data_IF_110463418676
#
_entry.id   IF_110463418676
#
_cell.length_a   1.000
_cell.length_b   1.000
_cell.length_c   1.000
_cell.angle_alpha   90.00
_cell.angle_beta   90.00
_cell.angle_gamma   90.00
#
_symmetry.space_group_name_H-M   'P 1'
#
loop_
_entity.id
_entity.type
_entity.pdbx_description
1 polymer ?
#
# COMPACT_ATOMS: atom_id res chain seq x y z
N UNK A 1 19.74 29.18 -32.09
CA UNK A 1 19.73 28.35 -30.05
C UNK A 1 20.46 29.35 -29.41
N UNK A 2 20.06 30.27 -28.87
CA UNK A 2 21.16 31.71 -27.96
C UNK A 2 21.48 31.19 -26.52
N UNK A 3 22.76 31.37 -26.86
CA UNK A 3 23.73 30.90 -25.64
C UNK A 3 23.21 31.38 -24.03
N UNK A 4 21.89 33.01 -24.15
CA UNK A 4 21.25 33.08 -22.77
C UNK A 4 20.26 32.32 -22.29
N UNK A 5 19.89 31.53 -23.54
CA UNK A 5 19.03 30.59 -22.10
C UNK A 5 19.86 28.80 -22.07
N UNK A 6 20.66 28.94 -22.31
CA UNK A 6 21.73 27.61 -21.45
C UNK A 6 22.31 28.14 -20.43
N UNK A 7 22.70 29.46 -20.26
CA UNK A 7 22.69 29.88 -19.08
C UNK A 7 22.10 29.99 -18.35
N UNK A 8 20.58 30.51 -18.19
CA UNK A 8 19.56 30.25 -17.35
C UNK A 8 19.40 29.26 -16.54
N UNK A 9 18.91 27.85 -17.69
CA UNK A 9 19.15 26.23 -17.53
C UNK A 9 20.09 25.98 -16.97
N UNK A 10 21.40 26.64 -17.12
CA UNK A 10 22.60 25.86 -15.98
C UNK A 10 22.45 26.42 -14.32
N UNK A 11 22.20 27.96 -14.48
CA UNK A 11 21.63 28.54 -13.23
C UNK A 11 20.68 27.73 -12.80
N UNK A 12 19.59 27.66 -13.66
CA UNK A 12 18.05 27.17 -12.81
C UNK A 12 18.45 25.47 -12.06
N UNK A 13 19.12 24.39 -13.09
CA UNK A 13 19.90 23.13 -13.02
C UNK A 13 20.71 23.23 -11.40
N UNK A 14 21.15 24.33 -11.68
CA UNK A 14 21.88 24.53 -10.06
C UNK A 14 21.36 24.60 -8.67
N UNK A 15 20.51 25.81 -9.47
CA UNK A 15 19.37 26.28 -8.24
C UNK A 15 18.52 24.84 -8.02
N UNK A 16 17.78 24.40 -8.57
CA UNK A 16 16.84 23.31 -8.25
C UNK A 16 18.04 22.08 -7.79
N UNK A 17 19.13 21.89 -8.04
CA UNK A 17 19.64 20.88 -7.10
C UNK A 17 20.67 21.49 -5.65
N UNK A 18 20.98 22.56 -5.74
CA UNK A 18 20.62 23.57 -4.87
C UNK A 18 19.42 23.17 -3.54
N UNK A 19 18.83 23.71 -4.16
CA UNK A 19 17.30 23.20 -3.23
C UNK A 19 17.18 21.96 -3.43
N UNK A 20 17.24 21.05 -3.57
CA UNK A 20 17.16 19.03 -3.60
C UNK A 20 18.11 18.81 -2.55
N UNK A 21 19.28 19.37 -3.04
CA UNK A 21 20.65 19.15 -1.96
C UNK A 21 20.68 20.16 -0.53
N UNK A 22 20.28 21.29 -0.70
CA UNK A 22 19.80 22.12 0.39
C UNK A 22 18.77 21.35 1.60
N UNK A 23 17.79 21.14 0.65
CA UNK A 23 16.60 19.91 1.28
C UNK A 23 17.25 18.82 1.98
N UNK A 24 17.94 18.41 1.24
CA UNK A 24 18.64 17.04 1.82
C UNK A 24 19.63 17.48 2.96
N UNK A 25 20.25 18.47 2.86
CA UNK A 25 21.51 19.10 4.10
C UNK A 25 20.20 19.64 5.09
N UNK A 26 19.15 20.10 4.92
CA UNK A 26 18.72 20.59 6.27
C UNK A 26 17.85 19.50 6.71
N UNK A 27 17.57 18.03 5.95
CA UNK A 27 16.91 17.12 6.18
C UNK A 27 17.99 16.09 7.26
N UNK A 28 19.32 16.04 6.82
CA UNK A 28 20.67 15.63 7.01
C UNK A 28 20.90 16.89 8.68
N UNK A 29 20.60 18.12 8.90
CA UNK A 29 21.03 18.86 10.05
C UNK A 29 20.06 18.84 10.84
N UNK A 30 18.58 18.55 10.66
CA UNK A 30 17.48 18.40 11.50
C UNK A 30 17.38 17.08 11.61
N UNK A 31 17.96 16.32 11.27
CA UNK A 31 18.02 14.33 11.63
C UNK A 31 19.26 14.74 13.10
N UNK A 32 20.34 15.52 12.60
CA UNK A 32 21.21 16.08 13.78
C UNK A 32 20.55 16.91 14.59
N UNK A 33 19.60 17.35 14.51
CA UNK A 33 18.90 18.47 15.45
C UNK A 33 17.73 18.31 16.75
N UNK A 34 17.07 16.57 16.53
CA UNK A 34 15.95 16.04 17.04
C UNK A 34 14.82 16.93 17.65
N UNK A 35 14.17 17.75 16.26
CA UNK A 35 13.19 18.77 16.72
C UNK A 35 11.91 18.21 15.75
N UNK A 36 11.04 17.13 15.94
CA UNK A 36 9.97 16.58 15.03
C UNK A 36 8.73 17.30 14.94
N UNK A 37 8.36 18.42 16.38
CA UNK A 37 6.71 18.38 16.47
C UNK A 37 6.20 19.57 15.26
N UNK A 38 6.88 20.20 14.89
CA UNK A 38 6.20 21.41 13.84
C UNK A 38 6.65 21.37 12.66
N UNK A 39 7.94 20.02 12.20
CA UNK A 39 8.87 20.20 10.78
C UNK A 39 8.15 19.50 9.80
N UNK A 40 7.34 18.31 10.29
CA UNK A 40 6.99 16.76 8.98
C UNK A 40 6.89 17.38 8.08
N UNK A 41 5.86 18.76 7.88
CA UNK A 41 5.21 19.34 7.02
C UNK A 41 5.29 20.23 5.74
N UNK A 42 7.06 21.08 6.74
CA UNK A 42 8.02 22.09 6.14
C UNK A 42 9.18 21.12 5.60
N UNK A 43 9.57 19.98 5.65
CA UNK A 43 10.53 19.12 4.98
C UNK A 43 9.65 18.64 3.99
N UNK A 44 8.65 18.01 3.68
CA UNK A 44 7.76 17.35 2.74
C UNK A 44 7.51 18.21 1.79
N UNK A 45 7.19 19.27 2.15
CA UNK A 45 6.93 20.38 0.94
C UNK A 45 7.75 20.87 0.00
N UNK A 46 9.56 20.70 0.18
CA UNK A 46 10.30 21.43 -0.78
C UNK A 46 10.80 19.57 -1.54
N UNK A 47 10.84 18.49 -0.63
CA UNK A 47 11.11 17.73 -1.32
C UNK A 47 10.09 17.48 -2.51
N UNK A 48 8.65 17.30 -2.32
CA UNK A 48 7.56 17.44 -3.18
C UNK A 48 7.40 18.67 -4.20
N UNK A 49 7.57 19.42 -3.41
CA UNK A 49 7.87 20.80 -4.39
C UNK A 49 9.18 20.61 -5.40
N UNK A 50 10.28 20.34 -5.44
CA UNK A 50 11.35 20.05 -5.72
C UNK A 50 11.07 19.09 -7.05
N UNK A 51 10.54 18.00 -6.35
CA UNK A 51 10.37 16.68 -7.42
C UNK A 51 9.57 17.46 -8.77
N UNK A 52 8.13 18.19 -7.93
CA UNK A 52 7.34 19.00 -9.02
C UNK A 52 8.38 20.22 -9.67
N UNK A 53 9.24 20.74 -9.05
CA UNK A 53 10.30 21.46 -10.15
C UNK A 53 10.62 20.87 -11.12
N UNK A 54 11.46 19.78 -10.88
CA UNK A 54 11.99 18.61 -11.69
C UNK A 54 11.62 18.46 -12.63
N UNK A 55 9.83 17.81 -12.29
CA UNK A 55 9.34 17.51 -13.23
C UNK A 55 8.70 18.76 -14.48
N UNK A 56 8.48 19.51 -13.79
CA UNK A 56 7.74 20.97 -14.76
C UNK A 56 9.00 21.70 -15.41
N UNK A 57 10.47 21.27 -15.30
CA UNK A 57 11.38 22.03 -15.77
C UNK A 57 11.68 20.71 -16.87
N UNK A 58 11.80 19.72 -16.81
CA UNK A 58 11.46 18.88 -17.71
C UNK A 58 10.48 18.88 -18.62
N UNK A 59 9.14 19.32 -18.28
CA UNK A 59 8.22 19.85 -19.01
C UNK A 59 8.85 20.70 -19.94
N UNK A 60 9.04 22.02 -19.14
CA UNK A 60 9.23 23.16 -19.90
C UNK A 60 11.11 23.17 -20.91
N UNK A 61 11.70 22.15 -20.77
CA UNK A 61 12.17 21.63 -21.93
C UNK A 61 11.71 20.87 -22.55
N UNK A 62 10.50 19.89 -22.58
CA UNK A 62 10.03 19.53 -23.52
C UNK A 62 8.80 20.06 -24.39
N UNK A 63 8.64 21.62 -23.86
CA UNK A 63 7.62 22.28 -24.71
C UNK A 63 8.61 23.49 -25.40
N UNK A 64 9.69 24.03 -25.44
CA UNK A 64 10.04 24.60 -25.99
C UNK A 64 10.74 23.97 -27.63
N UNK A 65 10.66 22.66 -27.85
CA UNK A 65 10.89 21.98 -29.15
C UNK A 65 9.84 22.02 -29.80
N UNK A 66 8.89 22.22 -29.45
CA UNK A 66 7.74 21.84 -30.18
C UNK A 66 7.33 23.68 -31.00
N UNK A 67 7.10 24.20 -31.72
CA UNK A 67 6.95 25.53 -32.78
C UNK A 67 6.55 25.38 -34.36
N UNK A 68 6.19 24.46 -34.60
CA UNK A 68 5.89 24.41 -36.13
C UNK A 68 4.67 23.48 -36.46
N UNK A 69 3.35 23.77 -36.52
CA UNK A 69 2.91 22.78 -36.96
C UNK A 69 2.35 21.86 -37.98
N UNK A 70 3.50 22.34 -38.96
CA UNK A 70 4.03 21.96 -40.61
C UNK A 70 5.07 20.73 -40.22
N UNK A 71 5.89 20.54 -38.50
CA UNK A 71 6.40 19.28 -38.51
C UNK A 71 5.88 17.83 -37.82
N UNK A 72 4.71 17.98 -37.65
CA UNK A 72 4.19 17.30 -36.48
C UNK A 72 3.91 15.86 -37.42
N UNK A 73 4.08 15.39 -38.45
CA UNK A 73 3.79 14.29 -39.14
C UNK A 73 4.53 13.22 -39.14
N UNK A 74 6.08 14.39 -39.26
CA UNK A 74 7.29 13.20 -38.97
C UNK A 74 8.41 13.41 -37.44
N UNK A 75 7.64 14.45 -36.82
CA UNK A 75 7.58 14.12 -35.23
C UNK A 75 7.04 13.27 -34.44
N UNK A 76 5.55 12.85 -34.86
CA UNK A 76 5.23 11.98 -33.79
C UNK A 76 6.00 10.59 -34.07
N UNK A 77 6.92 10.33 -35.27
CA UNK A 77 7.75 8.79 -34.76
C UNK A 77 9.12 9.23 -33.57
N UNK A 78 9.51 10.62 -33.70
CA UNK A 78 10.72 10.98 -32.43
C UNK A 78 9.93 11.32 -30.60
N UNK A 79 8.43 11.77 -31.44
CA UNK A 79 8.03 11.74 -30.15
C UNK A 79 7.51 10.95 -29.33
N UNK A 80 7.71 9.53 -29.72
CA UNK A 80 6.98 8.31 -29.15
C UNK A 80 8.56 7.80 -29.01
N UNK A 81 9.60 8.28 -28.92
CA UNK A 81 10.67 7.68 -28.96
C UNK A 81 11.72 8.48 -27.92
N UNK A 82 11.35 9.73 -27.47
CA UNK A 82 11.51 10.88 -26.36
C UNK A 82 10.60 10.18 -25.37
N UNK A 83 9.54 9.88 -25.44
CA UNK A 83 8.87 9.04 -24.26
C UNK A 83 8.98 8.09 -23.41
N UNK A 84 9.48 7.24 -25.01
CA UNK A 84 10.05 5.61 -24.38
C UNK A 84 11.33 5.62 -23.77
N UNK A 85 12.22 6.86 -24.25
CA UNK A 85 13.64 6.98 -23.09
C UNK A 85 13.18 7.49 -22.00
N UNK A 86 12.35 8.88 -21.77
CA UNK A 86 12.32 9.04 -20.36
C UNK A 86 11.84 8.16 -19.47
N UNK A 87 10.61 7.11 -19.86
CA UNK A 87 10.22 6.09 -19.12
C UNK A 87 11.10 4.85 -18.97
N UNK A 88 11.96 4.91 -19.64
CA UNK A 88 13.69 4.00 -19.18
C UNK A 88 14.30 4.88 -17.99
N UNK A 89 14.52 6.01 -18.55
CA UNK A 89 15.35 6.59 -17.53
C UNK A 89 14.85 7.00 -15.95
N UNK A 90 13.13 7.19 -16.10
CA UNK A 90 12.41 7.16 -14.92
C UNK A 90 12.79 5.53 -14.24
N UNK A 91 12.45 4.85 -15.04
CA UNK A 91 12.48 3.34 -14.27
C UNK A 91 13.46 3.02 -13.66
N UNK A 92 14.92 3.38 -14.60
CA UNK A 92 16.20 3.25 -14.26
C UNK A 92 16.39 3.89 -12.89
N UNK A 93 16.06 4.72 -12.65
CA UNK A 93 16.55 5.83 -11.65
C UNK A 93 15.72 5.19 -10.41
N UNK A 94 14.59 4.89 -10.74
CA UNK A 94 13.37 4.58 -9.80
C UNK A 94 13.99 2.64 -9.15
N UNK A 95 14.81 2.19 -10.10
CA UNK A 95 15.25 0.79 -9.53
C UNK A 95 16.57 1.17 -8.57
N UNK A 96 17.23 2.22 -8.91
CA UNK A 96 18.31 2.40 -8.36
C UNK A 96 17.89 2.75 -6.73
N UNK A 97 16.58 3.71 -6.66
CA UNK A 97 16.32 3.69 -5.48
C UNK A 97 15.64 3.25 -4.61
N UNK A 98 14.92 1.61 -5.90
CA UNK A 98 14.69 0.66 -4.92
C UNK A 98 15.97 -0.44 -4.30
N UNK A 99 16.85 -0.30 -4.97
CA UNK A 99 17.87 -0.96 -4.39
C UNK A 99 18.79 -0.42 -3.37
N UNK A 100 18.79 1.14 -3.38
CA UNK A 100 19.26 1.74 -2.22
C UNK A 100 18.65 1.71 -1.07
N UNK A 101 17.41 2.21 -1.58
CA UNK A 101 16.38 1.55 -0.17
C UNK A 101 16.46 0.12 0.58
N UNK A 102 16.34 -1.09 -0.48
CA UNK A 102 16.71 -2.45 -0.35
C UNK A 102 17.92 -2.30 0.55
N UNK A 103 18.86 -2.34 0.14
CA UNK A 103 20.24 -2.52 0.91
C UNK A 103 20.23 -1.43 2.39
N UNK A 104 19.32 -0.52 2.76
CA UNK A 104 19.27 -0.02 3.67
C UNK A 104 17.89 -1.04 4.79
N UNK A 105 17.29 -1.37 4.27
CA UNK A 105 16.21 -2.20 4.79
C UNK A 105 16.70 -3.53 5.08
N UNK A 106 17.37 -4.35 4.63
CA UNK A 106 18.17 -5.55 4.46
C UNK A 106 19.34 -5.29 5.52
N UNK A 107 20.07 -4.18 6.15
CA UNK A 107 20.33 -4.20 7.46
C UNK A 107 19.59 -4.15 8.60
N UNK A 108 18.54 -4.42 8.55
CA UNK A 108 17.76 -4.50 9.82
C UNK A 108 17.65 -5.65 10.12
N UNK A 109 17.92 -5.61 11.35
CA UNK A 109 18.32 -7.15 11.82
C UNK A 109 16.55 -7.80 12.30
N UNK A 110 16.68 -9.05 11.71
CA UNK A 110 15.00 -9.59 12.01
C UNK A 110 14.87 -9.46 13.02
N UNK A 111 13.86 -9.13 13.64
CA UNK A 111 13.00 -9.78 15.31
C UNK A 111 12.95 -10.83 15.68
N UNK A 112 14.43 -11.08 16.73
CA UNK A 112 14.59 -12.22 16.94
C UNK A 112 13.38 -12.93 18.03
N UNK A 113 13.13 -14.09 16.97
CA UNK A 113 11.94 -14.91 17.61
C UNK A 113 12.04 -15.36 19.12
N UNK A 114 11.29 -15.41 19.49
CA UNK A 114 11.28 -15.76 21.38
C UNK A 114 11.78 -17.21 21.13
N UNK A 115 12.68 -17.83 22.30
CA UNK A 115 13.08 -18.52 22.70
C UNK A 115 12.30 -20.00 22.12
N UNK A 116 10.89 -20.17 22.62
CA UNK A 116 9.99 -20.60 22.21
C UNK A 116 9.38 -21.06 21.18
N UNK A 117 9.53 -19.82 19.92
CA UNK A 117 9.50 -20.34 18.85
C UNK A 117 10.58 -20.70 17.75
N UNK A 118 11.71 -20.67 18.35
CA UNK A 118 13.14 -20.60 17.61
C UNK A 118 13.21 -22.31 17.49
N UNK A 119 12.67 -23.06 18.18
CA UNK A 119 12.60 -24.54 18.79
C UNK A 119 11.25 -25.27 17.69
N UNK A 120 10.44 -24.66 17.25
CA UNK A 120 9.31 -24.78 16.02
C UNK A 120 9.71 -24.88 14.71
N UNK A 121 9.53 -25.75 14.00
CA UNK A 121 10.15 -26.06 12.63
C UNK A 121 8.06 -26.22 12.34
N UNK A 122 7.64 -25.91 10.94
CA UNK A 122 6.38 -25.80 10.71
C UNK A 122 6.85 -26.88 9.15
N UNK A 123 6.08 -28.25 8.84
CA UNK A 123 6.25 -28.60 7.88
C UNK A 123 4.97 -29.24 7.21
N UNK A 124 4.69 -29.38 6.13
CA UNK A 124 3.68 -30.09 5.33
C UNK A 124 3.95 -31.49 5.61
N UNK A 125 2.41 -32.53 6.12
CA UNK A 125 2.52 -33.54 6.12
C UNK A 125 0.82 -34.12 5.47
N UNK A 126 0.95 -35.00 5.34
CA UNK A 126 -0.19 -35.58 4.69
C UNK A 126 -0.64 -36.52 5.62
N UNK A 127 -2.47 -36.85 6.69
CA UNK A 127 -2.79 -37.65 7.21
C UNK A 127 -3.28 -39.04 6.93
N UNK A 128 -1.93 -40.37 7.01
CA UNK A 128 -2.50 -41.16 6.23
C UNK A 128 -3.34 -41.93 7.42
N UNK A 129 -3.42 -42.50 9.09
CA UNK A 129 -4.46 -42.17 9.84
C UNK A 129 -5.15 -41.82 10.94
N UNK A 130 -6.11 -41.93 11.12
CA UNK A 130 -6.70 -41.28 12.48
C UNK A 130 -6.76 -42.59 13.33
N UNK A 131 -6.05 -42.48 14.33
CA UNK A 131 -5.89 -43.68 15.24
C UNK A 131 -6.74 -43.60 16.27
N UNK A 132 -7.26 -42.62 16.39
CA UNK A 132 -8.67 -42.17 18.16
C UNK A 132 -9.16 -40.79 17.50
N UNK A 133 -10.34 -40.82 17.71
CA UNK A 133 -10.85 -39.58 17.83
C UNK A 133 -12.04 -39.59 19.16
N UNK A 134 -11.87 -38.30 19.69
CA UNK A 134 -13.02 -38.10 20.84
C UNK A 134 -13.58 -36.50 20.82
N UNK A 135 -14.52 -36.62 21.09
CA UNK A 135 -15.55 -35.46 20.97
C UNK A 135 -16.06 -35.13 22.49
N UNK A 136 -16.18 -34.38 22.87
CA UNK A 136 -16.77 -33.53 23.98
C UNK A 136 -17.71 -32.49 23.76
N UNK A 137 -18.99 -32.44 24.32
CA UNK A 137 -19.85 -31.57 24.56
C UNK A 137 -21.21 -31.55 23.70
N UNK A 138 -22.32 -30.81 23.94
CA UNK A 138 -23.42 -30.66 23.55
C UNK A 138 -23.38 -30.01 22.07
N UNK A 139 -24.90 -30.34 20.89
CA UNK A 139 -24.92 -29.82 19.27
C UNK A 139 -25.61 -28.50 19.61
N UNK A 140 -25.27 -27.83 20.63
CA UNK A 140 -25.60 -26.40 20.71
C UNK A 140 -25.10 -24.91 20.69
N UNK A 141 -23.84 -25.65 20.16
CA UNK A 141 -22.93 -24.65 19.05
C UNK A 141 -22.31 -25.24 17.86
N UNK A 142 -23.52 -24.85 16.60
CA UNK A 142 -23.25 -24.98 15.07
C UNK A 142 -22.31 -26.21 15.12
N UNK A 143 -22.51 -27.60 15.03
CA UNK A 143 -21.73 -28.90 14.90
C UNK A 143 -20.35 -28.44 14.52
N UNK A 144 -19.79 -28.10 15.38
CA UNK A 144 -18.28 -27.91 16.01
C UNK A 144 -17.47 -29.01 17.15
N UNK A 145 -16.85 -30.06 16.31
CA UNK A 145 -16.68 -30.88 17.85
C UNK A 145 -15.83 -30.34 18.65
N UNK A 146 -15.77 -30.57 19.87
CA UNK A 146 -14.41 -29.92 21.00
C UNK A 146 -14.22 -31.07 21.29
N UNK A 147 -12.69 -31.55 21.59
CA UNK A 147 -12.07 -32.37 21.59
C UNK A 147 -11.01 -32.92 21.27
N UNK A 148 -10.42 -33.93 20.57
CA UNK A 148 -9.26 -34.21 20.13
C UNK A 148 -8.92 -35.03 19.12
N UNK A 149 -7.88 -34.88 18.22
CA UNK A 149 -7.73 -36.07 17.02
C UNK A 149 -6.94 -36.69 17.57
N UNK A 150 -6.23 -38.60 17.20
CA UNK A 150 -4.70 -38.72 17.22
C UNK A 150 -4.87 -39.12 16.06
N UNK A 151 -3.42 -38.89 15.43
CA UNK A 151 -3.28 -38.94 13.81
C UNK A 151 -1.70 -40.01 13.99
N UNK A 152 -2.21 -40.33 12.75
CA UNK A 152 -0.52 -40.78 11.74
C UNK A 152 -0.01 -39.71 10.41
N UNK A 153 0.42 -39.05 10.45
CA UNK A 153 1.45 -38.29 9.43
C UNK A 153 2.61 -38.73 8.65
N UNK A 154 2.39 -38.35 7.41
CA UNK A 154 3.89 -38.73 6.88
C UNK A 154 4.38 -37.02 6.40
N UNK A 155 5.43 -36.40 6.97
CA UNK A 155 5.94 -35.71 6.32
C UNK A 155 6.69 -35.32 5.27
N UNK A 156 5.87 -33.97 4.48
CA UNK A 156 6.50 -33.98 2.90
C UNK A 156 7.65 -32.98 2.68
N UNK A 157 7.89 -32.27 3.50
CA UNK A 157 8.86 -31.18 3.28
C UNK A 157 9.84 -30.69 4.50
N UNK A 158 11.03 -30.53 4.09
CA UNK A 158 11.95 -30.03 5.33
C UNK A 158 12.81 -31.29 5.70
N UNK A 159 13.66 -31.07 6.71
CA UNK A 159 14.72 -32.04 6.96
C UNK A 159 14.04 -33.02 7.32
N UNK A 160 12.90 -33.56 7.63
CA UNK A 160 11.88 -34.43 8.02
C UNK A 160 11.08 -35.26 7.06
N UNK A 161 11.46 -34.91 5.93
CA UNK A 161 10.54 -35.28 4.60
C UNK A 161 11.07 -36.86 4.68
N UNK A 162 9.67 -37.40 4.53
CA UNK A 162 9.53 -39.21 4.14
C UNK A 162 9.45 -40.02 5.95
N UNK A 163 9.56 -38.59 6.98
CA UNK A 163 9.48 -39.62 7.97
C UNK A 163 7.72 -39.66 8.46
N UNK A 164 7.39 -40.83 9.47
CA UNK A 164 5.79 -41.06 9.18
C UNK A 164 5.84 -40.81 11.24
N UNK A 165 5.26 -39.98 11.79
CA UNK A 165 5.51 -39.77 12.85
C UNK A 165 3.89 -39.89 13.38
N UNK A 166 4.19 -40.91 14.18
CA UNK A 166 2.61 -41.52 14.83
C UNK A 166 2.14 -41.15 16.48
N UNK A 167 0.81 -41.19 16.50
CA UNK A 167 0.12 -40.15 17.64
C UNK A 167 0.49 -38.77 17.78
N UNK A 168 0.31 -38.28 16.33
CA UNK A 168 0.46 -36.27 16.37
C UNK A 168 -1.12 -35.85 17.07
N UNK A 169 -1.05 -35.09 18.09
CA UNK A 169 -2.16 -34.47 18.28
C UNK A 169 -3.00 -33.25 17.59
N UNK A 170 -4.30 -33.52 17.28
CA UNK A 170 -5.06 -32.59 16.53
C UNK A 170 -5.99 -31.63 17.92
N UNK A 171 -5.64 -30.81 18.88
CA UNK A 171 -6.58 -30.08 19.61
C UNK A 171 -7.94 -29.76 18.81
N UNK A 172 -8.86 -29.86 19.32
CA UNK A 172 -10.35 -29.55 18.65
C UNK A 172 -11.07 -28.76 19.43
N UNK A 173 -11.14 -27.32 19.79
CA UNK A 173 -12.00 -26.26 20.55
C UNK A 173 -13.06 -25.36 19.44
N UNK A 174 -13.71 -24.73 20.12
CA UNK A 174 -14.86 -24.35 19.45
C UNK A 174 -14.46 -22.46 18.38
N UNK A 175 -13.15 -22.67 18.82
CA UNK A 175 -12.36 -21.32 18.61
C UNK A 175 -10.95 -21.14 17.65
N UNK A 176 -11.12 -22.89 17.28
CA UNK A 176 -9.31 -23.52 16.35
C UNK A 176 -9.31 -24.94 16.22
N UNK A 177 -8.85 -25.85 15.79
CA UNK A 177 -8.83 -26.99 15.40
C UNK A 177 -9.67 -27.38 14.29
N UNK A 178 -9.41 -28.22 13.03
CA UNK A 178 -9.86 -28.72 12.30
C UNK A 178 -10.54 -30.10 11.95
N UNK A 179 -12.02 -30.75 11.95
CA UNK A 179 -11.75 -31.76 11.55
C UNK A 179 -10.91 -32.63 10.71
N UNK A 180 -9.89 -33.63 11.17
CA UNK A 180 -9.20 -33.75 9.73
C UNK A 180 -9.75 -35.45 9.13
N UNK A 181 -9.50 -35.14 7.83
CA UNK A 181 -9.89 -36.97 7.29
C UNK A 181 -8.57 -37.48 6.94
N UNK A 182 -8.59 -38.95 6.44
CA UNK A 182 -7.74 -39.29 5.62
C UNK A 182 -6.99 -39.27 4.42
N UNK A 183 -5.88 -38.62 3.60
CA UNK A 183 -5.31 -38.03 2.73
C UNK A 183 -5.50 -36.80 3.17
N UNK A 184 -6.09 -35.68 4.11
CA UNK A 184 -5.76 -34.34 4.02
C UNK A 184 -4.34 -33.97 4.53
N UNK A 185 -3.88 -32.64 3.41
CA UNK A 185 -3.01 -32.05 3.53
C UNK A 185 -2.82 -30.86 5.21
N UNK A 186 -1.96 -31.21 6.09
CA UNK A 186 -1.93 -30.56 7.16
C UNK A 186 -0.71 -29.98 7.42
N UNK A 187 0.21 -28.76 8.18
CA UNK A 187 0.59 -27.98 8.54
C UNK A 187 1.22 -28.59 10.06
N UNK A 188 2.15 -29.88 10.05
CA UNK A 188 2.68 -30.12 11.57
C UNK A 188 3.69 -29.51 12.09
N UNK A 189 3.56 -28.71 13.36
CA UNK A 189 4.26 -27.81 14.00
C UNK A 189 5.50 -28.80 15.22
N UNK A 190 6.51 -29.23 14.49
CA UNK A 190 7.65 -29.92 15.20
C UNK A 190 8.70 -29.26 16.11
N UNK A 191 8.85 -30.00 17.36
CA UNK A 191 9.73 -29.23 17.98
C UNK A 191 11.20 -29.73 18.10
N UNK A 192 11.97 -28.84 17.62
CA UNK A 192 13.53 -30.19 17.28
C UNK A 192 14.48 -29.55 18.25
N UNK A 193 14.53 -29.58 19.54
CA UNK A 193 15.76 -29.11 20.56
C UNK A 193 17.15 -29.40 20.23
N UNK A 194 17.25 -29.77 19.31
CA UNK A 194 18.84 -29.98 18.34
C UNK A 194 19.45 -31.27 19.32
N UNK A 195 18.87 -32.10 20.12
CA UNK A 195 19.61 -33.73 20.79
C UNK A 195 18.40 -34.48 20.39
N UNK A 196 17.33 -34.13 20.67
CA UNK A 196 16.27 -35.25 20.54
C UNK A 196 14.87 -34.58 19.87
N UNK A 197 14.32 -35.00 18.49
CA UNK A 197 13.33 -35.02 18.45
C UNK A 197 12.18 -35.34 19.43
N UNK A 198 11.78 -34.72 19.98
CA UNK A 198 10.37 -35.40 20.91
C UNK A 198 8.91 -35.27 20.54
N UNK A 199 8.85 -36.16 19.95
CA UNK A 199 7.01 -36.65 19.40
C UNK A 199 5.87 -36.33 19.87
N UNK A 200 6.50 -35.80 21.24
CA UNK A 200 5.37 -35.84 22.13
C UNK A 200 4.71 -33.95 22.32
N UNK A 201 6.09 -33.31 21.94
CA UNK A 201 5.70 -32.08 21.42
C UNK A 201 4.92 -31.12 20.16
N UNK A 202 4.97 -32.43 19.55
CA UNK A 202 4.26 -32.24 18.13
C UNK A 202 2.97 -32.27 18.00
N UNK A 203 2.48 -30.76 17.07
CA UNK A 203 0.73 -31.00 17.26
C UNK A 203 0.52 -30.73 15.14
N UNK A 204 -0.64 -30.65 15.52
CA UNK A 204 -1.29 -30.34 14.04
C UNK A 204 -1.77 -28.95 14.26
N UNK A 205 -0.86 -27.68 13.58
CA UNK A 205 -0.84 -26.77 13.28
C UNK A 205 -2.43 -26.23 12.88
N UNK A 206 -2.58 -26.30 11.55
CA UNK A 206 -3.81 -26.59 10.48
C UNK A 206 -3.45 -26.92 9.29
N UNK A 207 -4.63 -27.00 8.22
CA UNK A 207 -4.48 -27.18 7.12
C UNK A 207 -3.55 -26.77 6.17
N UNK A 208 -3.07 -27.66 5.67
CA UNK A 208 -2.19 -26.55 4.49
C UNK A 208 -3.02 -26.46 3.06
N UNK A 209 -3.28 -25.03 3.31
CA UNK A 209 -3.52 -24.40 2.27
C UNK A 209 -2.96 -23.53 1.40
N UNK A 210 -1.93 -24.29 1.10
CA UNK A 210 -0.94 -23.11 0.26
C UNK A 210 -1.14 -23.78 -1.07
N UNK A 211 -1.75 -24.55 -1.56
CA UNK A 211 -1.65 -25.40 -3.16
C UNK A 211 -3.55 -24.84 -3.20
N UNK A 212 -4.37 -24.83 -2.38
CA UNK A 212 -5.62 -24.62 -2.76
C UNK A 212 -5.63 -22.43 -2.81
N UNK A 213 -4.96 -22.14 -2.05
CA UNK A 213 -4.53 -20.56 -1.93
C UNK A 213 -3.90 -19.77 -3.75
N UNK A 214 -2.95 -20.69 -4.31
CA UNK A 214 -2.22 -20.20 -5.13
C UNK A 214 -3.07 -20.76 -6.59
N UNK A 215 -4.02 -21.67 -6.33
CA UNK A 215 -5.04 -21.88 -7.30
C UNK A 215 -6.01 -20.72 -7.21
N UNK A 216 -6.26 -20.24 -6.30
CA UNK A 216 -7.08 -18.89 -6.21
C UNK A 216 -6.83 -17.75 -6.83
N UNK A 217 -5.20 -17.33 -6.03
CA UNK A 217 -4.65 -16.85 -6.67
C UNK A 217 -4.15 -16.66 -8.18
N UNK A 218 -4.03 -17.46 -8.87
CA UNK A 218 -3.78 -17.93 -10.18
C UNK A 218 -4.78 -17.40 -11.17
N UNK A 219 -6.07 -17.94 -10.88
CA UNK A 219 -7.30 -17.67 -11.24
C UNK A 219 -7.28 -16.07 -11.44
N UNK A 220 -7.46 -15.69 -10.41
CA UNK A 220 -7.56 -13.87 -10.16
C UNK A 220 -6.56 -12.93 -11.10
N UNK A 221 -5.23 -13.79 -11.04
CA UNK A 221 -3.90 -13.10 -12.53
C UNK A 221 -4.75 -13.42 -13.69
N UNK A 222 -5.18 -14.64 -14.38
CA UNK A 222 -5.57 -15.33 -15.12
C UNK A 222 -7.18 -14.25 -15.63
N UNK A 223 -7.61 -14.14 -14.99
CA UNK A 223 -9.12 -13.72 -15.06
C UNK A 223 -8.55 -12.36 -15.41
N UNK A 224 -7.57 -11.71 -14.82
CA UNK A 224 -7.23 -10.25 -15.07
C UNK A 224 -6.55 -9.60 -16.67
N UNK A 225 -5.18 -10.77 -16.94
CA UNK A 225 -5.14 -10.93 -17.90
C UNK A 225 -5.53 -11.05 -19.19
N UNK A 226 -6.81 -12.39 -19.13
CA UNK A 226 -7.71 -12.51 -20.28
C UNK A 226 -8.62 -11.09 -20.31
N UNK A 227 -9.10 -10.63 -19.20
CA UNK A 227 -10.26 -9.33 -19.54
C UNK A 227 -9.63 -8.04 -19.90
N UNK A 228 -8.34 -7.77 -19.05
CA UNK A 228 -7.61 -6.51 -19.25
C UNK A 228 -6.37 -6.49 -20.37
N UNK A 229 -6.12 -7.82 -21.23
CA UNK A 229 -5.14 -8.04 -22.06
C UNK A 229 -3.79 -7.31 -21.42
N UNK A 230 -3.09 -6.42 -22.30
CA UNK A 230 -1.36 -6.16 -22.29
C UNK A 230 -1.96 -4.90 -20.94
N UNK A 231 -2.60 -4.28 -20.80
CA UNK A 231 -3.44 -3.48 -19.50
C UNK A 231 -3.67 -4.20 -18.21
N UNK A 232 -4.27 -5.14 -18.18
CA UNK A 232 -4.56 -5.52 -17.12
C UNK A 232 -2.64 -6.43 -16.85
N UNK A 233 -2.33 -7.24 -17.52
CA UNK A 233 -0.70 -7.69 -17.48
C UNK A 233 0.38 -6.11 -16.74
N UNK A 234 0.11 -5.37 -17.31
CA UNK A 234 0.92 -3.98 -16.83
C UNK A 234 0.83 -3.50 -15.11
N UNK A 235 -0.78 -3.64 -14.72
CA UNK A 235 -1.51 -3.42 -13.71
C UNK A 235 -0.98 -4.10 -12.69
N UNK A 236 -1.05 -5.61 -12.86
CA UNK A 236 -0.61 -6.61 -12.32
C UNK A 236 0.90 -6.28 -11.90
N UNK A 237 1.86 -6.23 -12.33
CA UNK A 237 2.98 -5.51 -12.49
C UNK A 237 2.93 -4.37 -11.08
N UNK A 238 2.39 -4.01 -11.43
CA UNK A 238 2.37 -2.79 -10.29
C UNK A 238 1.77 -2.99 -9.17
N UNK A 239 0.82 -3.76 -9.19
CA UNK A 239 0.31 -4.21 -7.78
C UNK A 239 1.95 -5.23 -7.48
N UNK A 240 2.02 -6.00 -7.97
CA UNK A 240 3.24 -6.80 -7.42
C UNK A 240 4.34 -6.13 -7.21
N UNK A 241 4.81 -4.59 -7.78
CA UNK A 241 5.97 -4.12 -6.86
C UNK A 241 5.80 -3.50 -5.92
N UNK A 242 4.02 -3.11 -6.00
CA UNK A 242 3.44 -2.37 -4.54
C UNK A 242 3.59 -3.59 -3.69
N UNK A 243 3.50 -4.76 -3.84
CA UNK A 243 3.36 -5.44 -2.59
C UNK A 243 5.01 -6.01 -2.22
N UNK A 244 5.50 -5.85 -2.97
CA UNK A 244 7.42 -6.04 -3.12
C UNK A 244 7.90 -4.67 -2.13
N UNK A 245 7.67 -3.77 -2.15
CA UNK A 245 7.91 -2.21 -1.79
C UNK A 245 7.53 -2.47 -0.28
N UNK A 246 6.29 -3.19 -0.08
CA UNK A 246 5.56 -3.05 1.45
C UNK A 246 6.59 -4.38 2.21
N UNK A 247 6.63 -5.37 1.63
CA UNK A 247 7.46 -6.39 2.48
C UNK A 247 8.62 -6.27 2.60
N UNK A 248 9.62 -5.76 1.20
CA UNK A 248 10.92 -5.14 1.11
C UNK A 248 11.59 -4.31 1.68
N UNK A 249 10.82 -3.07 1.66
CA UNK A 249 11.14 -2.20 2.00
C UNK A 249 10.57 -1.26 3.11
N UNK A 250 8.98 -1.37 3.28
CA UNK A 250 8.22 -0.65 3.87
C UNK A 250 8.51 -1.20 5.29
N UNK A 251 8.29 -2.33 5.68
CA UNK A 251 8.15 -3.27 7.05
C UNK A 251 9.42 -3.62 7.73
N UNK A 252 10.64 -3.34 6.95
CA UNK A 252 11.88 -3.62 7.14
C UNK A 252 12.48 -1.90 7.64
N UNK A 253 12.31 -1.36 7.03
CA UNK A 253 12.36 0.34 7.31
C UNK A 253 12.06 0.69 9.02
N UNK A 254 10.14 0.35 8.55
CA UNK A 254 9.56 0.66 10.02
C UNK A 254 10.14 -0.16 11.42
N UNK A 255 10.29 -1.29 11.20
CA UNK A 255 11.07 -2.46 12.59
C UNK A 255 12.82 -1.90 12.45
N UNK A 256 13.28 -1.10 11.61
CA UNK A 256 14.60 -0.49 11.63
C UNK A 256 14.71 1.06 12.84
N UNK A 257 13.38 1.55 12.89
CA UNK A 257 12.96 2.83 13.35
C UNK A 257 13.02 3.88 12.31
N UNK A 258 12.20 3.79 11.25
CA UNK A 258 12.37 4.95 10.39
C UNK A 258 11.17 5.76 10.78
N UNK A 259 11.14 7.12 10.59
CA UNK A 259 10.13 7.89 11.08
C UNK A 259 8.83 7.59 10.10
N UNK A 260 7.65 6.81 11.10
CA UNK A 260 6.46 5.83 10.65
C UNK A 260 5.55 6.44 8.94
N UNK A 261 5.19 8.13 9.64
CA UNK A 261 3.92 8.19 8.78
C UNK A 261 5.00 9.34 7.14
N UNK A 262 6.28 9.10 7.65
CA UNK A 262 6.97 9.84 6.11
C UNK A 262 7.32 8.83 5.63
N UNK A 263 7.66 8.03 6.26
CA UNK A 263 7.81 6.15 5.66
C UNK A 263 6.62 6.23 4.76
N UNK A 264 5.82 5.85 5.11
CA UNK A 264 4.91 4.96 4.46
C UNK A 264 4.19 6.31 3.39
N UNK A 265 4.01 7.78 3.38
CA UNK A 265 3.53 8.82 2.47
C UNK A 265 4.56 8.49 1.45
N UNK A 266 6.10 8.45 1.37
CA UNK A 266 7.19 7.96 0.65
C UNK A 266 7.19 6.93 -0.67
N UNK A 267 6.78 6.31 0.55
CA UNK A 267 6.26 4.85 -0.48
C UNK A 267 5.32 4.56 -1.00
N UNK A 268 4.67 5.06 -0.63
CA UNK A 268 2.60 5.67 -1.30
C UNK A 268 3.07 6.53 -2.69
N UNK A 269 4.15 7.83 -2.37
CA UNK A 269 4.60 8.32 -3.33
C UNK A 269 5.77 7.73 -4.80
N UNK A 270 6.39 7.09 -4.18
CA UNK A 270 7.23 6.16 -5.05
C UNK A 270 6.39 4.62 -5.84
N UNK A 271 5.75 4.37 -5.39
CA UNK A 271 5.39 3.12 -5.67
C UNK A 271 4.08 3.90 -6.99
N UNK A 272 2.93 5.13 -6.46
CA UNK A 272 2.30 5.74 -7.36
C UNK A 272 2.95 5.99 -8.63
N UNK A 273 4.50 6.46 -8.57
CA UNK A 273 5.38 6.90 -9.68
C UNK A 273 5.53 6.12 -10.51
N UNK A 274 6.06 4.90 -9.55
CA UNK A 274 6.36 3.79 -10.96
C UNK A 274 5.31 3.35 -11.65
N UNK A 275 4.52 3.36 -10.74
CA UNK A 275 3.03 2.26 -11.12
C UNK A 275 2.42 2.54 -12.65
N UNK A 276 2.55 4.06 -12.67
CA UNK A 276 1.50 5.23 -13.83
C UNK A 276 3.03 5.11 -14.75
N UNK A 277 3.93 4.93 -14.57
CA UNK A 277 4.96 5.50 -15.29
C UNK A 277 4.89 3.90 -16.21
N UNK A 278 5.40 2.61 -15.60
CA UNK A 278 4.65 1.10 -16.03
C UNK A 278 3.42 1.00 -17.06
N UNK A 279 2.63 1.53 -16.17
CA UNK A 279 0.82 1.67 -17.06
C UNK A 279 1.03 2.55 -17.93
N UNK A 280 1.51 3.79 -18.40
CA UNK A 280 1.19 4.82 -19.54
C UNK A 280 2.36 5.39 -19.43
N UNK A 281 3.58 5.65 -19.04
CA UNK A 281 4.61 6.10 -19.63
C UNK A 281 4.67 7.18 -19.11
N UNK A 282 6.09 8.31 -19.67
CA UNK A 282 5.99 9.45 -19.62
C UNK A 282 5.10 10.16 -20.32
N UNK A 283 3.56 10.79 -19.97
CA UNK A 283 2.86 11.60 -20.55
C UNK A 283 2.57 12.84 -19.34
N UNK A 284 1.45 14.04 -19.85
CA UNK A 284 0.88 14.85 -19.48
C UNK A 284 -0.54 14.17 -18.42
N UNK A 285 -1.24 12.89 -19.18
CA UNK A 285 -1.83 12.62 -18.51
C UNK A 285 -1.75 11.54 -17.26
N UNK A 286 -0.14 11.15 -17.42
CA UNK A 286 0.21 10.50 -16.04
C UNK A 286 0.56 10.84 -14.98
N UNK A 287 1.32 12.51 -15.52
CA UNK A 287 2.03 13.53 -14.72
C UNK A 287 0.74 14.10 -13.59
N UNK A 288 -0.41 14.01 -14.15
CA UNK A 288 -1.74 14.84 -13.75
C UNK A 288 -2.36 14.10 -12.70
N UNK A 289 -2.32 12.71 -13.10
CA UNK A 289 -3.19 11.42 -11.81
C UNK A 289 -1.79 10.75 -10.92
N UNK A 290 -0.29 11.14 -11.50
CA UNK A 290 1.02 11.22 -10.01
C UNK A 290 -0.17 12.58 -8.98
N UNK A 291 -0.03 13.48 -9.08
CA UNK A 291 -0.04 14.63 -8.72
C UNK A 291 -1.38 14.68 -8.05
N UNK A 292 -2.78 14.44 -8.43
CA UNK A 292 -3.47 14.07 -7.89
C UNK A 292 -3.77 13.06 -6.67
N UNK A 293 -2.65 12.23 -7.36
CA UNK A 293 -2.53 10.36 -6.05
C UNK A 293 -1.87 11.59 -4.90
N UNK A 294 -0.72 11.81 -5.26
CA UNK A 294 0.09 11.98 -3.93
C UNK A 294 -0.86 13.33 -3.42
N UNK A 295 -1.38 14.28 -3.71
CA UNK A 295 -2.07 15.16 -3.22
C UNK A 295 -3.43 14.68 -2.51
N UNK A 296 -4.03 13.69 -2.97
CA UNK A 296 -5.29 12.92 -2.48
C UNK A 296 -4.98 12.27 -1.33
N UNK A 297 -3.53 11.13 -0.82
CA UNK A 297 -3.40 10.36 -0.48
C UNK A 297 -2.57 11.37 1.38
N UNK A 298 -1.78 12.27 0.83
CA UNK A 298 -1.46 13.55 1.72
C UNK A 298 -2.69 14.44 2.26
N UNK A 299 -3.69 14.39 1.91
CA UNK A 299 -4.99 15.08 2.53
C UNK A 299 -5.62 13.80 3.10
N UNK A 300 -5.65 12.23 2.75
CA UNK A 300 -6.35 11.63 3.71
C UNK A 300 -4.85 11.60 4.89
N UNK A 301 -4.25 11.48 4.94
CA UNK A 301 -2.98 11.91 6.20
C UNK A 301 -3.45 12.57 6.92
N UNK A 302 -3.59 14.14 6.45
CA UNK A 302 -3.83 14.92 7.12
C UNK A 302 -5.08 15.03 7.88
N UNK A 303 -6.05 14.71 6.73
CA UNK A 303 -7.69 14.32 7.68
C UNK A 303 -7.60 13.43 8.79
N UNK A 304 -6.52 12.20 8.59
CA UNK A 304 -6.50 11.12 9.72
C UNK A 304 -6.22 11.47 10.84
N UNK A 305 -5.15 11.74 10.48
CA UNK A 305 -3.87 12.47 11.60
C UNK A 305 -4.90 13.74 12.70
N UNK A 306 -5.65 14.43 12.22
CA UNK A 306 -6.64 15.50 12.69
C UNK A 306 -7.94 14.44 13.38
N UNK A 307 -8.19 13.87 12.76
CA UNK A 307 -9.45 13.06 13.52
C UNK A 307 -8.80 12.28 14.64
N UNK A 308 -8.03 11.22 14.33
CA UNK A 308 -6.73 10.92 15.18
C UNK A 308 -6.74 11.95 17.18
N UNK A 309 -6.68 12.64 16.45
CA UNK A 309 -6.05 14.02 17.46
C UNK A 309 -7.81 14.47 17.98
N UNK A 310 -8.45 14.45 17.18
CA UNK A 310 -10.25 15.08 17.91
C UNK A 310 -10.76 13.74 18.56
N UNK A 311 -10.73 13.02 18.42
CA UNK A 311 -11.37 11.60 19.03
C UNK A 311 -10.84 10.95 19.80
N UNK A 312 -9.27 11.68 19.75
CA UNK A 312 -8.60 10.82 20.94
C UNK A 312 -7.90 9.82 20.95
N UNK A 313 -8.19 9.04 20.05
CA UNK A 313 -7.82 8.26 19.41
C UNK A 313 -6.20 7.50 19.47
N UNK A 314 -5.80 6.29 20.32
CA UNK A 314 -4.15 6.15 19.68
C UNK A 314 -4.09 4.57 19.17
N UNK A 315 -3.07 3.86 18.51
CA UNK A 315 -2.60 3.36 17.75
C UNK A 315 -2.75 2.02 18.90
N UNK A 316 -2.49 2.47 19.94
CA UNK A 316 -2.49 1.54 21.26
C UNK A 316 -3.76 0.77 21.37
N UNK A 317 -5.11 1.34 20.60
CA UNK A 317 -6.23 1.18 20.83
C UNK A 317 -6.88 0.40 19.24
N UNK A 318 -5.99 -0.48 18.49
CA UNK A 318 -5.78 -0.98 17.13
C UNK A 318 -6.71 -1.95 17.72
N UNK A 319 -7.53 -2.99 16.80
CA UNK A 319 -8.42 -4.53 17.08
C UNK A 319 -7.89 -5.40 16.51
N UNK A 320 -7.76 -6.54 17.65
CA UNK A 320 -7.29 -7.86 17.36
C UNK A 320 -5.80 -7.37 17.73
N UNK A 321 -4.79 -6.18 18.08
CA UNK A 321 -3.36 -6.31 17.67
C UNK A 321 -2.95 -5.92 19.45
N UNK A 322 -3.78 -6.71 20.59
CA UNK A 322 -3.30 -6.22 21.82
C UNK A 322 -1.70 -7.27 22.17
N UNK A 323 -1.72 -8.40 21.39
CA UNK A 323 0.01 -9.00 21.47
C UNK A 323 0.48 -8.89 20.59
N UNK A 324 0.02 -8.10 19.21
CA UNK A 324 0.80 -7.07 17.79
C UNK A 324 1.28 -5.88 18.54
N UNK A 325 0.32 -5.57 19.58
CA UNK A 325 1.01 -4.20 19.66
C UNK A 325 1.98 -4.44 20.74
N UNK A 326 2.06 -5.20 22.07
CA UNK A 326 2.59 -5.58 23.09
C UNK A 326 4.34 -5.95 22.45
N UNK A 327 4.49 -6.39 21.52
CA UNK A 327 5.17 -7.18 19.98
C UNK A 327 6.09 -6.20 19.72
N UNK A 328 5.47 -5.21 19.14
CA UNK A 328 5.58 -4.33 18.60
C UNK A 328 6.01 -2.97 19.74
N UNK A 329 5.81 -3.30 21.00
CA UNK A 329 5.96 -2.44 22.34
C UNK A 329 7.62 -2.69 22.47
N UNK A 330 7.66 -4.46 22.44
CA UNK A 330 9.29 -4.87 22.90
C UNK A 330 10.22 -4.38 21.72
N UNK A 331 9.66 -4.47 20.27
CA UNK A 331 10.46 -4.02 19.43
C UNK A 331 10.97 -2.32 19.38
N UNK A 332 10.10 -1.74 20.09
CA UNK A 332 10.19 -0.10 20.37
C UNK A 332 11.00 0.31 21.38
N UNK A 333 11.29 -1.27 22.37
CA UNK A 333 12.11 -0.67 23.52
C UNK A 333 13.96 -1.09 22.89
N UNK A 334 13.80 -1.55 21.88
CA UNK A 334 15.09 -1.91 21.05
C UNK A 334 15.92 -0.62 20.19
N UNK A 335 14.60 -0.32 19.75
CA UNK A 335 14.56 0.92 18.70
C UNK A 335 14.79 2.49 19.66
N UNK A 336 15.93 3.14 18.81
CA UNK A 336 16.03 4.48 19.40
C UNK A 336 14.91 5.33 20.15
N UNK A 337 15.06 5.98 21.20
CA UNK A 337 13.38 6.22 21.72
C UNK A 337 13.12 7.34 20.73
N UNK A 338 13.91 8.52 20.07
CA UNK A 338 13.76 9.21 19.23
C UNK A 338 13.03 8.65 17.76
N UNK A 339 13.10 7.42 17.45
CA UNK A 339 13.49 6.81 16.49
C UNK A 339 12.24 5.91 16.32
N UNK A 340 11.50 4.99 17.71
CA UNK A 340 10.90 3.91 17.76
C UNK A 340 9.22 3.99 16.75
N UNK A 341 8.91 3.08 16.40
CA UNK A 341 7.55 2.86 15.77
C UNK A 341 6.49 3.86 16.59
N UNK A 342 6.12 4.44 15.88
CA UNK A 342 4.98 5.04 16.19
C UNK A 342 3.83 4.33 16.22
N UNK A 343 2.98 3.95 16.77
CA UNK A 343 1.52 3.06 16.58
C UNK A 343 0.41 3.88 16.36
N UNK A 344 0.42 5.45 17.15
CA UNK A 344 -0.47 6.13 16.49
C UNK A 344 -0.23 6.48 14.63
N UNK A 345 0.71 6.71 14.51
CA UNK A 345 0.76 6.75 12.96
C UNK A 345 1.13 5.77 12.15
N UNK A 346 0.83 4.60 12.68
CA UNK A 346 0.88 3.42 11.97
C UNK A 346 -0.76 3.21 11.87
N UNK A 347 -1.81 3.70 12.87
CA UNK A 347 -3.28 3.26 12.31
C UNK A 347 -3.38 4.65 11.15
N UNK A 348 -2.92 5.90 11.50
CA UNK A 348 -3.50 6.66 10.26
C UNK A 348 -2.29 6.05 8.76
N UNK A 349 -1.28 5.66 9.08
CA UNK A 349 -0.52 4.42 8.36
C UNK A 349 -1.36 3.62 7.50
N UNK A 350 -2.63 3.16 8.04
CA UNK A 350 -3.33 1.94 7.58
C UNK A 350 -3.88 2.79 6.50
N UNK A 351 -4.60 4.09 7.00
CA UNK A 351 -5.21 5.17 6.20
C UNK A 351 -4.71 5.27 4.63
N UNK A 352 -3.62 5.59 4.78
CA UNK A 352 -3.02 5.76 3.46
C UNK A 352 -2.77 4.57 2.58
N UNK A 353 -2.12 3.34 3.01
CA UNK A 353 -2.16 2.46 2.43
C UNK A 353 -3.90 2.05 1.80
N UNK A 354 -4.71 1.55 2.45
CA UNK A 354 -6.29 1.94 2.39
C UNK A 354 -6.77 2.92 1.39
N UNK A 355 -6.51 3.95 1.42
CA UNK A 355 -7.26 5.03 0.15
C UNK A 355 -5.96 5.38 -0.91
N UNK A 356 -4.69 4.60 -1.00
CA UNK A 356 -3.91 4.54 -1.73
C UNK A 356 -4.65 4.07 -3.32
N UNK A 357 -4.96 2.79 -3.17
CA UNK A 357 -5.67 2.07 -4.27
C UNK A 357 -6.86 2.62 -4.50
N UNK A 358 -7.30 3.45 -4.35
CA UNK A 358 -9.24 3.83 -4.48
C UNK A 358 -8.57 5.27 -5.20
N UNK A 359 -7.53 6.04 -4.51
CA UNK A 359 -7.12 7.49 -5.24
C UNK A 359 -6.54 7.36 -6.23
N UNK A 360 -6.01 6.08 -6.52
CA UNK A 360 -5.07 5.59 -7.56
C UNK A 360 -5.95 5.55 -9.19
N UNK A 361 -6.95 5.09 -9.03
CA UNK A 361 -8.26 4.66 -9.50
C UNK A 361 -9.07 5.93 -10.43
N UNK A 362 -9.20 7.17 -9.23
CA UNK A 362 -9.44 8.32 -9.19
C UNK A 362 -9.31 8.77 -10.73
N UNK A 363 -7.86 9.47 -10.01
CA UNK A 363 -6.73 10.48 -10.25
C UNK A 363 -6.39 9.91 -12.06
N UNK A 364 -6.33 8.38 -12.14
CA UNK A 364 -6.02 8.18 -13.24
C UNK A 364 -7.45 8.38 -14.56
N UNK A 365 -8.51 7.93 -13.52
CA UNK A 365 -9.58 8.42 -14.68
C UNK A 365 -10.13 9.79 -15.15
N UNK A 366 -9.70 10.59 -14.09
CA UNK A 366 -10.24 11.77 -14.56
C UNK A 366 -8.84 12.75 -15.34
N UNK A 367 -8.01 12.13 -14.88
CA UNK A 367 -6.87 12.47 -15.69
C UNK A 367 -7.07 12.36 -17.43
N UNK A 368 -7.51 10.52 -17.64
CA UNK A 368 -7.66 9.91 -18.90
C UNK A 368 -9.28 11.05 -19.78
N UNK A 369 -9.63 11.15 -18.86
CA UNK A 369 -11.30 12.29 -19.36
C UNK A 369 -10.63 13.11 -19.46
N UNK A 370 -10.11 13.72 -19.07
CA UNK A 370 -9.39 15.38 -19.21
C UNK A 370 -8.52 15.55 -20.51
N UNK A 371 -7.57 14.28 -20.91
CA UNK A 371 -7.28 14.08 -21.58
C UNK A 371 -7.60 13.95 -23.09
N UNK A 372 -8.90 13.13 -23.00
CA UNK A 372 -9.50 12.69 -23.97
C UNK A 372 -10.67 14.17 -24.81
N UNK A 373 -11.10 14.78 -23.62
CA UNK A 373 -12.14 15.93 -23.81
C UNK A 373 -11.39 16.87 -24.82
N UNK A 374 -9.93 17.14 -23.88
CA UNK A 374 -8.95 18.29 -25.24
C UNK A 374 -8.58 17.28 -25.84
N UNK A 375 -7.75 16.25 -26.31
CA UNK A 375 -8.12 15.88 -27.37
C UNK A 375 -9.05 15.82 -28.80
N UNK A 376 -10.35 15.70 -28.42
CA UNK A 376 -11.79 15.99 -28.61
C UNK A 376 -12.04 17.18 -29.52
N UNK A 377 -11.97 18.07 -28.75
CA UNK A 377 -11.68 19.25 -28.77
C UNK A 377 -11.00 20.51 -28.12
N UNK A 378 -9.45 20.73 -28.95
CA UNK A 378 -8.55 21.42 -28.71
C UNK A 378 -8.92 23.28 -28.11
N UNK A 379 -10.12 23.05 -28.37
CA UNK A 379 -10.38 24.60 -28.46
C UNK A 379 -11.41 25.02 -27.29
N UNK A 380 -11.67 24.27 -25.98
CA UNK A 380 -11.89 24.03 -25.15
C UNK A 380 -11.23 24.72 -23.27
N UNK A 381 -12.23 25.79 -23.60
CA UNK A 381 -11.58 27.08 -22.42
C UNK A 381 -11.06 26.47 -21.11
N UNK A 382 -10.74 26.78 -20.67
CA UNK A 382 -9.95 26.30 -19.03
C UNK A 382 -11.31 26.39 -17.99
N UNK A 383 -12.29 27.15 -18.38
CA UNK A 383 -13.23 27.31 -17.51
C UNK A 383 -14.63 26.12 -17.74
N UNK A 384 -14.61 25.59 -19.35
CA UNK A 384 -15.53 24.71 -19.96
C UNK A 384 -14.84 23.35 -19.48
N UNK A 385 -13.23 23.30 -19.60
CA UNK A 385 -12.72 22.07 -19.20
C UNK A 385 -12.52 22.00 -18.09
N UNK A 386 -12.26 22.86 -17.03
CA UNK A 386 -12.50 22.34 -15.35
C UNK A 386 -14.01 22.00 -15.34
N UNK A 387 -15.63 22.73 -15.26
CA UNK A 387 -16.58 22.59 -15.10
C UNK A 387 -16.95 21.02 -16.17
N UNK A 388 -16.48 20.57 -16.77
CA UNK A 388 -16.58 19.56 -17.45
C UNK A 388 -16.03 18.36 -16.77
N UNK A 389 -14.84 18.81 -16.40
CA UNK A 389 -13.83 17.63 -15.86
C UNK A 389 -14.36 17.41 -13.95
N UNK A 390 -15.22 18.55 -13.41
CA UNK A 390 -15.93 18.37 -12.44
C UNK A 390 -17.07 17.98 -11.96
N UNK A 391 -18.01 17.27 -13.64
CA UNK A 391 -18.96 16.93 -13.71
C UNK A 391 -18.94 15.62 -13.51
N UNK A 392 -17.71 14.63 -14.61
CA UNK A 392 -17.33 13.44 -14.94
C UNK A 392 -16.75 13.08 -13.18
N UNK A 393 -16.00 14.53 -12.60
CA UNK A 393 -15.64 13.78 -11.58
C UNK A 393 -16.80 13.80 -9.98
N UNK A 394 -17.97 14.71 -9.85
CA UNK A 394 -18.92 14.57 -8.95
C UNK A 394 -19.44 12.84 -9.53
N UNK A 395 -19.71 12.56 -10.68
CA UNK A 395 -20.36 11.37 -10.71
C UNK A 395 -19.29 10.43 -9.95
N UNK A 396 -18.14 10.41 -10.54
CA UNK A 396 -17.16 9.12 -9.61
C UNK A 396 -17.34 9.25 -8.35
N UNK A 397 -16.64 10.54 -7.78
CA UNK A 397 -16.99 10.62 -6.19
C UNK A 397 -18.36 10.07 -5.70
N UNK A 398 -19.43 9.94 -6.08
CA UNK A 398 -20.66 9.14 -5.25
C UNK A 398 -20.49 7.76 -5.82
N UNK A 399 -20.07 7.37 -6.76
CA UNK A 399 -19.75 5.79 -7.28
C UNK A 399 -19.02 5.72 -5.97
N UNK A 400 -17.90 5.81 -5.99
CA UNK A 400 -16.64 5.29 -5.26
C UNK A 400 -16.32 5.82 -3.59
N UNK A 401 -17.14 6.86 -3.11
CA UNK A 401 -17.46 6.46 -1.83
C UNK A 401 -18.29 5.77 -1.54
N UNK A 402 -19.53 4.94 -2.22
CA UNK A 402 -20.35 4.10 -1.96
C UNK A 402 -19.62 2.80 -2.06
N UNK A 403 -18.65 2.43 -2.81
CA UNK A 403 -17.86 1.35 -2.46
C UNK A 403 -16.59 1.04 -1.45
N UNK A 404 -16.25 2.44 -1.35
CA UNK A 404 -15.77 2.48 0.21
C UNK A 404 -15.94 2.37 1.57
N UNK A 405 -17.31 2.91 1.24
CA UNK A 405 -17.84 2.80 2.58
C UNK A 405 -18.45 1.15 2.83
N UNK A 406 -19.08 0.83 1.43
CA UNK A 406 -19.23 -0.94 1.40
C UNK A 406 -18.51 -1.82 1.59
N UNK A 407 -16.99 -1.40 1.31
CA UNK A 407 -16.26 -2.22 1.28
C UNK A 407 -15.89 -2.58 2.84
N UNK A 408 -15.81 -1.25 3.54
CA UNK A 408 -15.42 -1.11 5.15
C UNK A 408 -17.16 -2.03 5.61
N UNK A 409 -17.78 -1.71 5.63
CA UNK A 409 -19.31 -2.46 6.07
C UNK A 409 -18.71 -3.98 6.24
N UNK A 410 -18.54 -4.58 4.63
CA UNK A 410 -18.29 -5.50 4.45
C UNK A 410 -17.09 -6.46 5.20
N UNK A 411 -15.52 -5.52 5.69
CA UNK A 411 -14.49 -6.00 6.24
C UNK A 411 -14.91 -6.23 7.80
N UNK A 412 -16.06 -5.49 8.12
CA UNK A 412 -16.40 -5.10 9.78
C UNK A 412 -18.02 -5.92 9.67
N UNK A 413 -18.36 -6.86 9.12
CA UNK A 413 -19.70 -7.34 9.33
C UNK A 413 -19.77 -7.96 9.92
N UNK A 414 -18.99 -8.34 10.57
CA UNK A 414 -19.11 -9.51 12.28
C UNK A 414 -19.40 -8.92 12.86
N UNK A 415 -18.66 -8.30 13.47
CA UNK A 415 -18.36 -6.79 14.53
C UNK A 415 -19.59 -5.87 14.24
N UNK A 416 -20.24 -5.19 13.17
CA UNK A 416 -21.08 -4.65 13.30
C UNK A 416 -21.98 -6.03 13.68
N UNK A 417 -22.41 -6.47 13.19
CA UNK A 417 -23.55 -7.40 13.98
C UNK A 417 -23.36 -8.09 15.29
N UNK A 418 -22.28 -8.20 15.79
CA UNK A 418 -21.96 -8.32 16.89
C UNK A 418 -22.88 -7.18 17.95
N UNK A 419 -21.67 -5.50 17.60
CA UNK A 419 -22.59 -4.64 18.48
C UNK A 419 -23.95 -5.24 18.23
N UNK A 420 -24.45 -4.84 17.13
CA UNK A 420 -25.98 -5.04 17.08
C UNK A 420 -26.84 -5.89 17.93
N UNK A 421 -26.20 -7.19 18.01
CA UNK A 421 -26.78 -7.80 18.84
C UNK A 421 -26.59 -7.66 20.28
N UNK A 422 -26.10 -6.53 20.51
CA UNK A 422 -25.65 -6.19 22.22
C UNK A 422 -26.39 -5.19 23.00
N UNK A 423 -27.30 -4.94 21.72
CA UNK A 423 -28.62 -4.01 21.91
C UNK A 423 -28.00 -2.50 22.81
N UNK A 424 -26.71 -1.93 22.13
CA UNK A 424 -26.06 -1.03 22.95
C UNK A 424 -26.62 0.45 23.04
N UNK A 425 -26.63 1.21 23.71
CA UNK A 425 -27.38 3.10 23.33
C UNK A 425 -26.55 3.34 22.13
N UNK A 426 -27.01 4.29 21.85
CA UNK A 426 -26.34 5.21 20.79
C UNK A 426 -24.78 5.85 21.17
N UNK A 427 -24.91 6.17 22.22
CA UNK A 427 -23.99 6.49 23.27
C UNK A 427 -22.72 5.78 23.37
N UNK A 428 -22.89 4.78 23.98
CA UNK A 428 -22.48 3.28 24.37
C UNK A 428 -21.23 3.11 22.72
N UNK A 429 -22.39 2.46 21.48
CA UNK A 429 -21.48 2.42 20.44
C UNK A 429 -20.33 3.64 19.66
N UNK A 430 -20.94 4.83 20.14
CA UNK A 430 -19.95 6.28 19.26
C UNK A 430 -18.98 6.28 20.84
N UNK A 431 -19.14 5.95 21.64
CA UNK A 431 -18.12 5.99 22.96
C UNK A 431 -16.94 4.35 22.88
N UNK A 432 -17.09 3.50 22.53
CA UNK A 432 -15.99 2.04 22.26
C UNK A 432 -15.24 2.90 21.28
N UNK A 433 -14.18 2.11 21.26
CA UNK A 433 -13.01 2.15 20.89
C UNK A 433 -12.76 1.86 19.44
N UNK A 434 -13.21 0.44 19.03
CA UNK A 434 -13.24 0.06 17.81
C UNK A 434 -13.65 0.67 16.39
N UNK A 435 -15.67 0.53 17.24
CA UNK A 435 -16.34 1.62 15.76
C UNK A 435 -15.88 2.95 15.67
N UNK A 436 -15.46 3.64 16.51
CA UNK A 436 -15.20 5.38 15.98
C UNK A 436 -13.32 4.93 14.99
N UNK A 437 -12.78 4.37 15.57
CA UNK A 437 -10.96 3.49 14.38
C UNK A 437 -11.89 3.27 13.10
N UNK A 438 -12.83 2.24 12.87
CA UNK A 438 -13.20 1.89 11.92
C UNK A 438 -13.81 3.00 11.05
N UNK A 439 -14.65 3.85 11.88
CA UNK A 439 -15.67 4.81 11.20
C UNK A 439 -14.83 5.99 10.51
N UNK A 440 -13.56 6.47 11.53
CA UNK A 440 -12.65 7.02 11.27
C UNK A 440 -11.49 6.73 10.30
N UNK A 441 -11.10 5.94 9.88
CA UNK A 441 -10.48 5.13 8.65
C UNK A 441 -11.10 5.23 7.43
N UNK A 442 -12.46 4.62 7.49
CA UNK A 442 -13.37 4.89 6.07
C UNK A 442 -13.57 6.49 6.15
N UNK A 443 -13.87 7.18 6.31
CA UNK A 443 -13.92 8.85 6.15
C UNK A 443 -12.93 8.69 6.02
N UNK A 444 -11.74 8.91 6.40
CA UNK A 444 -10.42 10.32 6.00
C UNK A 444 -10.36 9.56 4.91
N UNK A 445 -10.06 8.13 4.29
CA UNK A 445 -9.37 7.14 3.24
C UNK A 445 -11.08 7.61 2.28
N UNK A 446 -12.10 8.01 2.75
CA UNK A 446 -13.08 8.65 1.19
C UNK A 446 -12.66 10.32 1.01
N UNK A 447 -12.27 10.56 2.33
CA UNK A 447 -12.38 12.50 2.24
C UNK A 447 -11.12 12.15 0.99
N UNK A 448 -9.90 11.30 1.08
CA UNK A 448 -8.76 11.72 0.31
C UNK A 448 -9.07 11.20 -0.81
N UNK A 449 -10.53 10.43 -1.67
CA UNK A 449 -10.76 10.62 -2.61
C UNK A 449 -11.67 11.39 -3.08
N UNK A 450 -12.24 11.68 -2.68
CA UNK A 450 -13.05 12.88 -2.50
C UNK A 450 -12.84 14.65 -2.98
N UNK A 451 -11.40 14.73 -2.28
CA UNK A 451 -10.46 15.76 -2.32
C UNK A 451 -9.75 15.48 -3.57
N UNK A 452 -8.80 15.04 -4.22
CA UNK A 452 -8.19 13.98 -4.90
C UNK A 452 -8.94 14.36 -6.23
N UNK A 453 -10.00 14.16 -6.61
CA UNK A 453 -11.16 14.49 -7.45
C UNK A 453 -11.08 16.38 -8.02
N UNK A 454 -11.00 17.32 -7.30
CA UNK A 454 -11.26 19.02 -7.60
C UNK A 454 -9.53 19.38 -7.80
N UNK A 455 -8.78 18.38 -7.39
CA UNK A 455 -7.17 18.16 -7.64
C UNK A 455 -6.89 17.98 -8.79
N UNK A 456 -7.14 16.76 -9.03
CA UNK A 456 -6.85 16.07 -10.13
C UNK A 456 -7.27 17.12 -11.42
N UNK A 457 -8.76 17.35 -11.25
CA UNK A 457 -9.14 18.65 -12.42
C UNK A 457 -8.88 20.11 -12.49
N UNK A 458 -8.08 20.68 -11.32
CA UNK A 458 -7.40 21.72 -11.63
C UNK A 458 -6.09 21.28 -11.93
N UNK A 459 -5.76 20.21 -11.96
CA UNK A 459 -4.19 19.75 -12.38
C UNK A 459 -4.16 19.56 -14.02
N UNK A 460 -5.12 19.17 -14.14
CA UNK A 460 -5.48 18.47 -15.81
C UNK A 460 -5.89 19.80 -16.42
N UNK A 461 -6.82 21.02 -15.97
CA UNK A 461 -6.57 22.46 -16.27
C UNK A 461 -5.58 23.06 -16.75
N UNK A 462 -4.77 22.93 -15.44
CA UNK A 462 -3.09 23.68 -15.80
C UNK A 462 -2.62 23.00 -17.10
N UNK A 463 -2.18 21.77 -16.66
CA UNK A 463 -1.33 20.70 -17.94
C UNK A 463 -2.09 20.68 -18.95
N UNK A 464 -3.52 20.63 -19.24
CA UNK A 464 -3.73 20.43 -20.76
C UNK A 464 -4.85 21.65 -21.27
N UNK A 465 -4.87 22.42 -20.54
CA UNK A 465 -5.44 23.45 -21.32
C UNK A 465 -4.75 24.72 -22.32
N UNK A 466 -4.79 24.88 -23.51
CA UNK A 466 -4.06 25.77 -24.37
C UNK A 466 -4.62 27.21 -24.50
N UNK A 467 -3.65 28.20 -24.13
CA UNK A 467 -3.91 29.48 -24.24
C UNK A 467 -4.34 29.77 -25.58
N UNK A 468 -5.56 30.13 -25.45
CA UNK A 468 -6.30 31.16 -26.97
C UNK A 468 -5.01 32.10 -27.07
N UNK A 469 -4.56 32.10 -28.47
CA UNK A 469 -4.13 33.35 -29.06
C UNK A 469 -5.51 34.60 -29.13
N UNK A 470 -5.46 35.30 -28.49
CA UNK A 470 -6.57 36.33 -28.73
C UNK A 470 -6.65 36.61 -30.25
N UNK A 471 -7.07 36.38 -30.70
CA UNK A 471 -6.97 36.72 -32.30
C UNK A 471 -7.10 38.05 -32.27
N UNK A 472 -6.29 38.73 -32.49
CA UNK A 472 -5.92 40.49 -32.50
C UNK A 472 -6.82 40.98 -33.64
#
# INVERSE_FOLDING_TARGET
MKIKSFRYFLLSLIAGTLFAVGGIALLVTILLRNEWRIISLLVCLPIIIGGIFLLYYAWLFYSQGSRDPKTDLANARGSGMHSKIWTIVILSAAACIFFGFYSVASEVDPVPKSNALQSLSYESAEVLEITSEYYQGSQEMEDRPQGEQITTVEIKTGPYAGDVYSNVRNSLSVYYGTILEVGDRVIVAISDDGTTVTIDSSYIYNYDRTTPLLIILLLFLLTTVLVGGKVGAKSLLGLGLTVLCVFTILFPLLIGGWPTLPTILGICAYVTIVEFVIMGGVNKKILVAILGTISGVAIAMLFGEISASILRLSGYQMKDAAGEIEALGQLRQTQDVNHAIRLNDLLVGGILIAALGAVNDVAMSISSAMSELVAVNPDLTRRELLKSGMNIGRDMVGTMTNTLILALVGGSFVEILYYSSLDLSFYELMSTTYFPIELMQAVASSIGVILAVPLSVVLGMIFFAHRKQKKA
#
